data_IF_631732787691
#
_entry.id   IF_631732787691
#
_cell.length_a   1.000
_cell.length_b   1.000
_cell.length_c   1.000
_cell.angle_alpha   90.00
_cell.angle_beta   90.00
_cell.angle_gamma   90.00
#
_symmetry.space_group_name_H-M   'P 1'
#
loop_
_entity.id
_entity.type
_entity.pdbx_description
1 polymer ?
#
# COMPACT_ATOMS: atom_id res chain seq x y z
N UNK A 1 -16.89 22.04 16.15
CA UNK A 1 -15.90 22.08 15.34
C UNK A 1 -15.59 20.84 16.09
N UNK A 2 -14.76 19.85 14.94
CA UNK A 2 -14.43 18.46 15.31
C UNK A 2 -13.05 18.80 15.42
N UNK A 3 -12.64 18.29 16.90
CA UNK A 3 -11.37 17.64 17.02
C UNK A 3 -11.17 16.51 16.12
N UNK A 4 -9.94 16.69 15.60
CA UNK A 4 -9.36 16.17 15.05
C UNK A 4 -7.99 15.40 15.74
N UNK A 5 -8.07 14.37 16.60
CA UNK A 5 -6.81 14.10 17.32
C UNK A 5 -6.08 13.49 16.14
N UNK A 6 -4.45 14.02 16.22
CA UNK A 6 -3.60 14.02 16.12
C UNK A 6 -2.62 12.14 16.07
N UNK A 7 -3.63 11.67 15.35
CA UNK A 7 -3.07 10.26 14.96
C UNK A 7 -1.70 10.73 14.11
N UNK A 8 -0.82 10.01 14.82
CA UNK A 8 0.73 9.93 14.21
C UNK A 8 0.72 9.81 13.15
N UNK A 9 0.91 10.75 11.68
CA UNK A 9 0.59 10.36 10.74
C UNK A 9 1.87 9.44 10.42
N UNK A 10 1.80 8.73 10.04
CA UNK A 10 2.97 7.70 10.60
C UNK A 10 3.21 7.40 8.89
N UNK A 11 2.75 8.94 7.63
CA UNK A 11 3.58 9.31 6.32
C UNK A 11 3.91 10.20 5.93
N UNK A 12 4.61 10.17 4.75
CA UNK A 12 5.36 11.43 4.18
C UNK A 12 4.12 11.94 3.86
N UNK A 13 3.78 13.34 3.40
CA UNK A 13 2.58 13.87 2.97
C UNK A 13 3.27 14.09 1.28
N UNK A 14 2.24 14.05 0.72
CA UNK A 14 2.51 14.46 -0.54
C UNK A 14 4.02 15.52 -0.87
N UNK A 15 3.32 16.65 -0.66
CA UNK A 15 4.63 17.26 -0.65
C UNK A 15 5.78 17.79 -0.09
N UNK A 16 6.07 16.87 0.65
CA UNK A 16 7.30 16.50 1.10
C UNK A 16 7.98 15.01 0.45
N UNK A 17 7.24 14.43 -0.79
CA UNK A 17 7.93 13.61 -1.30
C UNK A 17 9.20 13.89 -2.67
N UNK A 18 10.32 13.25 -2.44
CA UNK A 18 11.48 13.85 -3.65
C UNK A 18 10.99 13.47 -4.71
N UNK A 19 11.53 15.00 -5.62
CA UNK A 19 10.76 15.19 -7.44
C UNK A 19 10.49 14.10 -8.30
N UNK A 20 11.36 13.15 -7.61
CA UNK A 20 11.23 11.80 -8.49
C UNK A 20 10.05 10.68 -7.87
N UNK A 21 9.71 10.98 -6.83
CA UNK A 21 8.35 10.37 -6.47
C UNK A 21 6.85 11.08 -6.61
N UNK A 22 7.43 12.39 -6.76
CA UNK A 22 6.10 13.13 -7.23
C UNK A 22 5.42 12.71 -8.50
N UNK A 23 3.99 12.02 -8.54
CA UNK A 23 3.85 11.96 -10.13
C UNK A 23 3.72 13.52 -10.88
N UNK A 24 4.41 12.83 -11.61
CA UNK A 24 4.47 13.87 -12.71
C UNK A 24 3.04 13.46 -14.05
N UNK A 25 2.95 14.69 -14.85
CA UNK A 25 1.50 14.67 -15.75
C UNK A 25 2.00 13.41 -16.29
N UNK A 26 2.64 12.92 -16.83
CA UNK A 26 2.60 11.54 -17.54
C UNK A 26 2.67 9.96 -16.64
N UNK A 27 2.17 10.43 -15.43
CA UNK A 27 1.65 9.27 -14.63
C UNK A 27 1.07 8.44 -15.51
N UNK A 28 0.89 7.69 -15.77
CA UNK A 28 0.32 6.03 -16.74
C UNK A 28 -1.04 5.96 -15.90
N UNK A 29 -1.21 5.57 -14.11
CA UNK A 29 -1.84 5.38 -13.49
C UNK A 29 -3.07 6.65 -13.40
N UNK A 30 -2.75 7.50 -13.68
CA UNK A 30 -3.41 8.89 -13.70
C UNK A 30 -4.57 8.72 -15.24
N UNK A 31 -4.35 8.33 -15.99
CA UNK A 31 -5.22 7.77 -16.93
C UNK A 31 -6.84 6.99 -17.16
N UNK A 32 -6.14 6.04 -15.53
CA UNK A 32 -6.83 5.10 -15.44
C UNK A 32 -6.69 4.07 -15.78
N UNK A 33 -7.32 3.25 -15.29
CA UNK A 33 -6.93 1.19 -16.02
C UNK A 33 -7.86 1.46 -17.16
N UNK A 34 -7.79 0.84 -18.22
CA UNK A 34 -8.34 -0.23 -19.59
C UNK A 34 -9.95 -0.34 -18.58
N UNK A 35 -11.02 -0.68 -19.61
CA UNK A 35 -12.49 -1.09 -19.27
C UNK A 35 -12.32 -2.81 -19.02
N UNK A 36 -12.72 -3.28 -17.76
CA UNK A 36 -12.51 -4.82 -17.16
C UNK A 36 -11.57 -4.82 -17.22
N UNK A 37 -10.22 -3.73 -16.48
CA UNK A 37 -8.95 -4.30 -16.08
C UNK A 37 -8.88 -4.30 -14.25
N UNK A 38 -9.91 -3.39 -14.12
CA UNK A 38 -10.34 -3.01 -13.07
C UNK A 38 -10.96 -4.14 -12.20
N UNK A 39 -11.97 -4.65 -12.62
CA UNK A 39 -13.15 -5.81 -12.60
C UNK A 39 -12.36 -7.15 -11.79
N UNK A 40 -12.90 -7.73 -11.04
CA UNK A 40 -12.48 -9.07 -9.49
C UNK A 40 -11.28 -8.27 -9.21
N UNK A 41 -10.48 -7.22 -8.98
CA UNK A 41 -9.44 -7.22 -8.00
C UNK A 41 -9.91 -6.87 -6.76
N UNK A 42 -11.02 -6.20 -6.30
CA UNK A 42 -11.49 -6.37 -5.35
C UNK A 42 -11.85 -7.51 -4.67
N UNK A 43 -12.70 -8.85 -5.27
CA UNK A 43 -13.12 -9.71 -5.55
C UNK A 43 -12.51 -10.68 -5.38
N UNK A 44 -11.30 -11.38 -6.12
CA UNK A 44 -10.40 -11.77 -6.28
C UNK A 44 -8.75 -11.35 -5.76
N UNK A 45 -9.49 -10.47 -4.48
CA UNK A 45 -8.15 -10.15 -3.31
C UNK A 45 -7.56 -11.17 -2.34
N UNK A 46 -6.47 -11.06 -1.66
CA UNK A 46 -6.37 -11.89 -0.95
C UNK A 46 -7.16 -11.39 0.58
N UNK A 47 -8.24 -12.29 1.36
CA UNK A 47 -9.16 -11.58 2.15
C UNK A 47 -7.97 -11.48 3.55
N UNK A 48 -8.29 -10.65 4.12
CA UNK A 48 -7.86 -10.04 5.47
C UNK A 48 -7.07 -11.15 6.24
N UNK A 49 -8.04 -12.17 6.52
CA UNK A 49 -7.64 -13.71 7.38
C UNK A 49 -6.25 -14.49 6.23
N UNK A 50 -6.55 -14.62 5.29
CA UNK A 50 -5.33 -15.01 4.18
C UNK A 50 -4.09 -14.17 4.67
N UNK A 51 -3.87 -12.80 4.56
CA UNK A 51 -2.95 -11.99 4.85
C UNK A 51 -2.13 -12.14 6.06
N UNK A 52 -3.22 -12.41 7.12
CA UNK A 52 -2.82 -12.38 8.70
C UNK A 52 -1.99 -14.01 8.87
N UNK A 53 -2.21 -15.03 7.89
CA UNK A 53 -1.50 -16.40 8.27
C UNK A 53 0.11 -16.26 7.54
N UNK A 54 0.32 -15.36 6.60
CA UNK A 54 1.01 -15.38 5.63
C UNK A 54 2.51 -14.47 6.68
N UNK A 55 1.90 -13.14 7.05
CA UNK A 55 3.14 -12.89 8.42
C UNK A 55 3.57 -13.46 9.16
N UNK A 56 2.72 -14.31 9.61
CA UNK A 56 2.95 -15.47 10.96
C UNK A 56 4.08 -16.04 9.85
N UNK A 57 3.86 -17.18 9.11
CA UNK A 57 4.90 -18.22 8.50
C UNK A 57 6.11 -17.17 7.92
N UNK A 58 6.22 -15.77 7.47
CA UNK A 58 7.57 -15.31 7.13
C UNK A 58 8.14 -14.67 8.35
N UNK A 59 7.93 -14.83 9.56
CA UNK A 59 8.86 -14.53 10.73
C UNK A 59 9.21 -16.35 11.02
N UNK A 60 9.63 -16.87 10.75
CA UNK A 60 10.23 -18.12 11.11
C UNK A 60 11.91 -17.89 11.04
N UNK A 61 12.57 -18.24 12.51
CA UNK A 61 13.96 -17.47 12.41
C UNK A 61 15.05 -18.10 11.56
N UNK A 62 15.05 -16.95 11.11
CA UNK A 62 16.14 -16.38 10.50
C UNK A 62 17.76 -17.61 10.96
N UNK A 63 17.68 -18.28 10.59
CA UNK A 63 19.05 -19.28 11.21
C UNK A 63 20.07 -18.61 11.09
N UNK A 64 21.00 -18.06 12.63
CA UNK A 64 21.85 -18.17 12.35
C UNK A 64 22.71 -19.13 12.77
N UNK A 65 23.70 -19.53 11.72
CA UNK A 65 24.66 -20.72 10.97
C UNK A 65 25.97 -19.47 11.16
N UNK A 66 26.54 -20.20 12.51
CA UNK A 66 28.46 -19.83 13.07
C UNK A 66 28.78 -21.16 12.75
#
# INVERSE_FOLDING_TARGET
>A
MSEHETEKSTGVPDEQLPPDLVPGEENPLAEGLPDGEGEGLLEEGKDAEEMADRREKASGPAEETE
#
